data_IF_426637932175
#
_entry.id   IF_426637932175
#
_cell.length_a   1.000
_cell.length_b   1.000
_cell.length_c   1.000
_cell.angle_alpha   90.00
_cell.angle_beta   90.00
_cell.angle_gamma   90.00
#
_symmetry.space_group_name_H-M   'P 1'
#
loop_
_entity.id
_entity.type
_entity.pdbx_description
1 polymer ?
#
# COMPACT_ATOMS: atom_id res chain seq x y z
N UNK A 1 -2.08 -10.91 -4.90
CA UNK A 1 -3.07 -11.65 -5.74
C UNK A 1 -3.70 -10.06 -6.24
N UNK A 2 -3.87 -9.90 -7.44
CA UNK A 2 -4.78 -8.55 -7.53
C UNK A 2 -6.19 -9.06 -8.45
N UNK A 3 -7.48 -8.62 -7.77
CA UNK A 3 -8.81 -8.26 -8.09
C UNK A 3 -9.64 -7.37 -9.25
N UNK A 4 -9.94 -7.97 -10.02
CA UNK A 4 -10.74 -6.54 -11.18
C UNK A 4 -12.54 -7.16 -11.42
N UNK A 5 -13.46 -7.13 -10.62
CA UNK A 5 -14.57 -7.46 -10.45
C UNK A 5 -15.45 -6.66 -11.00
N UNK A 6 -16.35 -6.96 -11.97
CA UNK A 6 -17.29 -6.26 -12.59
C UNK A 6 -18.37 -6.50 -11.92
N UNK A 7 -18.70 -5.23 -11.41
CA UNK A 7 -20.47 -4.66 -10.61
C UNK A 7 -21.86 -4.76 -10.66
N UNK A 8 -22.90 -4.93 -11.07
CA UNK A 8 -23.86 -4.40 -11.63
C UNK A 8 -24.42 -3.21 -10.68
N UNK A 9 -24.70 -2.09 -11.82
CA UNK A 9 -24.58 -0.53 -10.94
C UNK A 9 -25.65 -0.29 -10.70
N UNK A 10 -26.25 0.21 -9.38
CA UNK A 10 -27.94 1.07 -9.59
C UNK A 10 -27.79 2.20 -8.94
N UNK A 11 -28.36 3.10 -9.19
CA UNK A 11 -28.73 4.33 -8.75
C UNK A 11 -28.99 4.12 -7.55
N UNK A 12 -27.73 5.14 -6.60
CA UNK A 12 -27.65 5.57 -5.11
C UNK A 12 -27.03 4.62 -4.58
N UNK A 13 -26.05 3.75 -5.39
CA UNK A 13 -25.29 2.64 -5.14
C UNK A 13 -24.16 3.07 -4.01
N UNK A 14 -23.48 2.61 -3.22
CA UNK A 14 -22.91 3.60 -2.32
C UNK A 14 -21.48 2.35 -2.39
N UNK A 15 -20.21 2.86 -2.04
CA UNK A 15 -18.85 2.10 -1.93
C UNK A 15 -19.32 0.81 -1.45
N UNK A 16 -19.74 0.90 -0.16
CA UNK A 16 -19.92 -0.20 0.64
C UNK A 16 -20.82 -1.25 0.07
N UNK A 17 -22.12 -0.84 -0.67
CA UNK A 17 -22.86 -1.65 -1.99
C UNK A 17 -21.96 -2.65 -2.57
N UNK A 18 -21.01 -1.83 -3.20
CA UNK A 18 -20.12 -2.24 -4.51
C UNK A 18 -19.03 -2.94 -3.85
N UNK A 19 -18.53 -2.95 -2.67
CA UNK A 19 -17.77 -4.32 -2.29
C UNK A 19 -18.46 -5.21 -1.91
N UNK A 20 -19.78 -5.15 -1.30
CA UNK A 20 -20.77 -6.00 -0.64
C UNK A 20 -21.10 -7.09 -2.19
N UNK A 21 -21.51 -6.59 -3.09
CA UNK A 21 -22.24 -7.24 -4.50
C UNK A 21 -20.61 -7.50 -5.47
N UNK A 22 -19.41 -7.18 -4.83
CA UNK A 22 -18.36 -8.08 -5.73
C UNK A 22 -18.07 -9.02 -4.91
N UNK A 23 -18.06 -9.73 -3.71
CA UNK A 23 -17.92 -11.03 -3.45
C UNK A 23 -16.26 -11.12 -2.69
N UNK A 24 -16.03 -10.06 -2.99
CA UNK A 24 -14.59 -9.38 -2.67
C UNK A 24 -14.00 -10.14 -1.23
N UNK A 25 -14.93 -9.69 -0.22
CA UNK A 25 -14.60 -10.68 1.28
C UNK A 25 -14.84 -12.06 1.18
N UNK A 26 -15.13 -12.44 0.61
CA UNK A 26 -15.23 -14.09 0.01
C UNK A 26 -14.08 -14.57 0.50
N UNK A 27 -13.45 -14.41 -1.06
CA UNK A 27 -12.34 -14.81 -1.66
C UNK A 27 -11.18 -13.90 -0.90
N UNK A 28 -11.08 -13.18 -0.47
CA UNK A 28 -9.74 -12.42 0.50
C UNK A 28 -10.29 -11.89 2.32
N UNK A 29 -9.41 -12.02 3.02
CA UNK A 29 -9.70 -11.19 4.27
C UNK A 29 -8.91 -9.65 4.18
N UNK A 30 -10.15 -9.07 4.46
CA UNK A 30 -9.99 -7.70 3.91
C UNK A 30 -9.64 -7.09 5.57
N UNK A 31 -9.18 -5.71 6.05
CA UNK A 31 -8.56 -5.46 7.26
C UNK A 31 -10.01 -4.82 7.80
N UNK A 32 -9.83 -4.53 9.12
CA UNK A 32 -11.21 -3.61 9.98
C UNK A 32 -11.74 -2.47 9.08
N UNK A 33 -10.17 -1.74 9.08
CA UNK A 33 -10.69 -0.69 8.84
C UNK A 33 -10.25 -0.74 7.00
N UNK A 34 -11.05 -0.17 6.08
CA UNK A 34 -11.07 -0.65 4.61
C UNK A 34 -10.99 1.23 4.70
N UNK A 35 -9.77 1.65 3.63
CA UNK A 35 -9.39 2.78 3.05
C UNK A 35 -9.59 2.36 1.39
N UNK A 36 -10.73 3.53 1.08
CA UNK A 36 -11.14 3.25 -0.30
C UNK A 36 -10.84 4.45 -1.10
N UNK A 37 -10.96 4.25 -2.41
CA UNK A 37 -10.63 5.18 -3.14
C UNK A 37 -11.61 4.98 -4.47
N UNK A 38 -11.56 6.42 -5.36
CA UNK A 38 -12.22 6.31 -6.66
C UNK A 38 -11.22 7.03 -7.85
N UNK A 39 -10.47 6.83 -8.42
CA UNK A 39 -9.24 7.00 -9.32
C UNK A 39 -8.33 7.61 -8.40
N UNK A 40 -7.72 7.29 -7.53
CA UNK A 40 -7.11 8.04 -6.26
C UNK A 40 -7.13 8.69 -5.55
N UNK A 41 -8.64 9.31 -5.86
CA UNK A 41 -9.01 10.16 -4.33
C UNK A 41 -9.44 9.31 -3.55
N UNK A 42 -9.64 9.86 -2.32
CA UNK A 42 -10.02 8.74 -0.71
C UNK A 42 -11.81 9.07 -1.04
N UNK A 43 -12.08 8.08 -0.57
CA UNK A 43 -13.67 8.19 -0.54
C UNK A 43 -14.12 7.95 1.20
N UNK A 44 -14.88 7.78 1.33
CA UNK A 44 -15.71 6.82 2.33
C UNK A 44 -16.06 5.94 2.60
N UNK A 45 -16.99 5.13 2.71
CA UNK A 45 -17.74 3.88 2.51
C UNK A 45 -19.09 4.29 2.17
N UNK A 46 -19.81 5.45 2.82
CA UNK A 46 -20.96 5.82 1.97
C UNK A 46 -21.14 6.78 0.90
N UNK A 47 -19.95 6.79 0.38
CA UNK A 47 -19.68 7.52 -1.05
C UNK A 47 -20.57 6.83 -1.70
N UNK A 48 -21.25 7.50 -2.44
CA UNK A 48 -22.54 7.75 -3.59
C UNK A 48 -21.82 7.12 -5.00
N UNK A 49 -21.73 6.31 -5.35
CA UNK A 49 -21.04 5.97 -6.99
C UNK A 49 -22.20 6.23 -7.68
N UNK A 50 -20.91 6.14 -8.68
CA UNK A 50 -21.77 7.10 -10.27
C UNK A 50 -21.48 5.71 -11.16
N UNK A 51 -21.57 5.77 -12.61
CA UNK A 51 -21.51 4.65 -13.62
C UNK A 51 -19.98 5.23 -14.01
N UNK A 52 -19.18 4.05 -14.12
CA UNK A 52 -17.85 3.55 -14.02
C UNK A 52 -16.80 3.99 -13.46
N UNK A 53 -17.30 4.24 -12.14
CA UNK A 53 -16.49 4.53 -10.95
C UNK A 53 -15.86 3.13 -10.85
N UNK A 54 -14.93 3.08 -10.56
CA UNK A 54 -13.91 2.34 -10.25
C UNK A 54 -13.29 2.51 -8.61
N UNK A 55 -13.92 1.57 -7.76
CA UNK A 55 -13.70 1.29 -5.89
C UNK A 55 -12.52 0.78 -6.09
N UNK A 56 -11.72 1.20 -5.40
CA UNK A 56 -10.70 0.80 -5.42
C UNK A 56 -9.74 0.52 -3.12
N UNK A 57 -9.72 -0.75 -3.23
CA UNK A 57 -9.29 -1.08 -1.75
C UNK A 57 -8.17 -1.00 -1.55
N UNK A 58 -7.06 0.21 -0.40
CA UNK A 58 -5.89 -0.05 -0.48
C UNK A 58 -5.68 -1.32 0.87
N UNK A 59 -4.47 -1.50 0.92
CA UNK A 59 -4.00 -2.24 1.70
C UNK A 59 -3.09 -1.85 2.63
N UNK A 60 -3.28 -1.72 3.98
CA UNK A 60 -2.52 -1.13 5.25
C UNK A 60 -1.18 -1.62 5.13
N UNK A 61 -0.07 -0.91 5.01
CA UNK A 61 1.31 -1.22 5.40
C UNK A 61 1.37 -1.92 6.28
N UNK A 62 2.01 -2.83 6.65
CA UNK A 62 1.93 -4.14 7.94
C UNK A 62 3.22 -3.51 8.62
N UNK A 63 4.33 -2.97 7.70
CA UNK A 63 5.51 -3.03 8.11
C UNK A 63 5.67 -1.22 8.32
N UNK A 64 6.29 -0.42 9.16
CA UNK A 64 7.07 0.33 8.64
C UNK A 64 8.60 0.41 7.94
N UNK A 65 8.57 1.28 6.78
CA UNK A 65 9.25 1.02 5.82
C UNK A 65 10.68 1.56 6.50
N UNK A 66 10.88 2.42 7.97
CA UNK A 66 12.43 2.60 8.60
C UNK A 66 12.46 1.05 9.00
N UNK A 67 12.15 0.39 9.54
CA UNK A 67 11.90 -1.11 10.88
C UNK A 67 12.94 -2.07 9.58
N UNK A 68 11.97 -1.55 7.94
CA UNK A 68 12.63 -2.95 7.15
C UNK A 68 14.19 -2.98 6.29
N UNK A 69 14.44 -1.12 6.37
CA UNK A 69 15.91 -0.44 6.30
C UNK A 69 16.64 -0.68 7.47
N UNK A 70 16.39 -0.85 8.70
CA UNK A 70 17.18 -0.82 9.63
C UNK A 70 17.42 -2.58 9.89
N UNK A 71 16.12 -3.66 9.67
CA UNK A 71 16.17 -5.28 9.71
C UNK A 71 17.35 -5.40 8.14
N UNK A 72 17.61 -4.83 7.35
CA UNK A 72 18.31 -5.12 6.10
C UNK A 72 19.81 -4.59 6.19
N UNK A 73 19.83 -3.46 7.05
CA UNK A 73 21.38 -3.01 7.33
C UNK A 73 21.99 -3.50 7.97
N UNK A 74 21.12 -4.10 9.19
CA UNK A 74 21.81 -4.92 9.86
C UNK A 74 22.35 -6.61 9.91
N UNK A 75 21.12 -7.21 8.83
CA UNK A 75 21.83 -8.32 8.19
C UNK A 75 22.74 -8.28 7.08
N UNK A 76 23.29 -6.92 6.35
CA UNK A 76 24.11 -7.05 5.55
C UNK A 76 24.57 -5.52 6.25
N UNK A 77 25.27 -5.71 6.87
CA UNK A 77 26.73 -4.40 7.34
C UNK A 77 27.49 -4.02 6.19
N UNK A 78 26.62 -3.19 5.41
CA UNK A 78 27.97 -2.46 4.85
C UNK A 78 29.10 -2.20 5.82
N UNK A 79 30.46 -2.84 5.55
CA UNK A 79 31.67 -2.20 6.62
C UNK A 79 31.75 -0.59 6.16
N UNK A 80 32.24 -0.59 7.44
CA UNK A 80 32.69 1.04 7.34
C UNK A 80 33.29 1.46 6.85
N UNK A 81 32.92 1.98 5.86
CA UNK A 81 33.51 3.27 5.00
C UNK A 81 35.11 3.81 5.33
N UNK A 82 36.26 2.14 5.09
CA UNK A 82 37.32 3.19 5.60
C UNK A 82 38.30 4.12 5.08
N UNK A 83 37.81 4.79 5.63
CA UNK A 83 39.17 6.43 4.87
C UNK A 83 40.24 5.30 5.04
N UNK A 84 40.89 5.18 3.92
CA UNK A 84 41.92 4.99 3.24
C UNK A 84 42.77 6.09 4.14
N UNK A 85 44.01 5.88 4.52
CA UNK A 85 45.05 6.25 4.81
C UNK A 85 45.78 7.36 4.21
N UNK A 86 45.02 8.22 3.63
CA UNK A 86 45.87 9.32 2.64
C UNK A 86 46.37 10.44 2.94
N UNK A 87 47.13 9.92 4.15
CA UNK A 87 48.23 11.39 4.60
C UNK A 87 49.32 10.25 5.27
N UNK A 88 50.56 10.53 4.66
CA UNK A 88 51.91 10.14 4.86
C UNK A 88 52.26 10.94 4.62
N UNK A 89 52.87 12.03 5.38
CA UNK A 89 54.04 12.95 4.91
C UNK A 89 55.07 12.61 4.88
N UNK A 90 55.52 12.45 4.02
CA UNK A 90 57.23 11.79 3.27
C UNK A 90 58.32 12.75 4.30
N UNK A 91 58.53 11.93 5.13
CA UNK A 91 60.05 12.16 5.99
C UNK A 91 60.96 11.83 4.96
N UNK A 92 61.92 12.83 4.27
CA UNK A 92 63.32 13.02 4.17
C UNK A 92 63.56 14.01 3.09
#
# INVERSE_FOLDING_TARGET
QQFHLAVRFHEGMTAQHAIDASGLAEQVSLPEVLNLGVFGSKIEVDTVLQVGDRVEIYRPLTINPKDIRRKRAAKNPVGRFIKGNRFRPSSS
#
